data_IF_638734284502
#
_entry.id   IF_638734284502
#
_cell.length_a   1.000
_cell.length_b   1.000
_cell.length_c   1.000
_cell.angle_alpha   90.00
_cell.angle_beta   90.00
_cell.angle_gamma   90.00
#
_symmetry.space_group_name_H-M   'P 1'
#
loop_
_entity.id
_entity.type
_entity.pdbx_description
1 polymer ?
#
# COMPACT_ATOMS: atom_id res chain seq x y z
N UNK A 1 -10.61 -16.43 8.56
CA UNK A 1 -11.40 -16.33 7.47
C UNK A 1 -12.08 -17.48 7.55
N UNK A 2 -13.29 -17.34 6.80
CA UNK A 2 -13.67 -18.56 5.50
C UNK A 2 -12.65 -19.12 4.63
N UNK A 3 -12.40 -20.84 4.45
CA UNK A 3 -11.79 -21.25 3.52
C UNK A 3 -11.71 -20.76 2.18
N UNK A 4 -13.07 -20.36 2.41
CA UNK A 4 -13.75 -19.81 0.74
C UNK A 4 -13.55 -18.59 0.04
N UNK A 5 -12.75 -17.43 0.72
CA UNK A 5 -12.39 -16.15 0.48
C UNK A 5 -11.56 -16.37 -0.45
N UNK A 6 -11.18 -15.59 -1.65
CA UNK A 6 -10.33 -15.54 -2.55
C UNK A 6 -9.87 -14.21 -3.14
N UNK A 7 -8.49 -13.80 -2.67
CA UNK A 7 -8.43 -12.60 -2.97
C UNK A 7 -8.46 -12.18 -5.08
N UNK A 8 -9.14 -11.04 -5.45
CA UNK A 8 -8.92 -10.82 -6.73
C UNK A 8 -8.05 -10.01 -7.43
N UNK A 9 -7.72 -8.47 -6.46
CA UNK A 9 -7.51 -7.38 -7.33
C UNK A 9 -6.73 -6.60 -5.71
N UNK A 10 -6.04 -6.09 -6.01
CA UNK A 10 -5.40 -5.10 -5.17
C UNK A 10 -5.21 -3.79 -5.78
N UNK A 11 -5.52 -2.44 -5.00
CA UNK A 11 -4.93 -1.46 -5.40
C UNK A 11 -3.79 -0.96 -3.85
N UNK A 12 -2.84 -0.25 -4.25
CA UNK A 12 -1.70 0.77 -3.36
C UNK A 12 -1.92 2.08 -3.84
N UNK A 13 -2.61 2.82 -2.76
CA UNK A 13 -2.21 4.44 -3.21
C UNK A 13 -1.42 4.79 -1.78
N UNK A 14 -0.15 5.44 -2.44
CA UNK A 14 1.03 6.44 -0.64
C UNK A 14 0.68 7.85 -1.67
N UNK A 15 0.70 8.41 -0.97
CA UNK A 15 0.55 10.04 -0.86
C UNK A 15 1.65 10.50 0.20
N UNK A 16 2.81 11.26 -0.15
CA UNK A 16 3.89 11.53 -0.08
C UNK A 16 3.26 12.74 0.95
N UNK A 17 3.57 13.17 1.87
CA UNK A 17 3.73 14.64 1.97
C UNK A 17 4.57 15.73 2.40
N UNK A 18 4.67 16.96 1.97
CA UNK A 18 6.18 17.55 1.82
C UNK A 18 6.91 17.38 3.22
N UNK A 19 5.72 17.01 4.33
CA UNK A 19 6.60 16.56 5.84
C UNK A 19 7.65 15.62 6.34
N UNK A 20 6.86 14.28 4.80
CA UNK A 20 7.67 13.52 4.58
C UNK A 20 6.78 12.22 5.31
N UNK A 21 5.57 12.41 6.02
CA UNK A 21 4.51 11.57 6.25
C UNK A 21 4.17 11.05 4.81
N UNK A 22 4.09 9.41 5.03
CA UNK A 22 3.20 9.08 3.80
C UNK A 22 2.05 8.50 4.40
N UNK A 23 0.44 8.72 3.37
CA UNK A 23 -0.22 7.99 3.81
C UNK A 23 -0.77 7.20 2.80
N UNK A 24 -0.57 5.96 3.41
CA UNK A 24 -0.85 4.85 2.28
C UNK A 24 -2.04 4.19 2.27
N UNK A 25 -2.96 4.10 1.64
CA UNK A 25 -4.40 3.13 1.30
C UNK A 25 -3.82 1.99 0.12
N UNK A 26 -4.07 0.76 1.36
CA UNK A 26 -4.53 -0.43 0.33
C UNK A 26 -5.97 -0.96 0.70
N UNK A 27 -6.38 -1.76 -0.60
CA UNK A 27 -7.68 -1.82 -1.08
C UNK A 27 -6.94 -3.01 -1.67
N UNK A 28 -8.01 -4.18 -0.91
CA UNK A 28 -7.69 -5.50 -1.33
C UNK A 28 -9.59 -5.79 -1.82
N UNK A 29 -9.77 -6.35 -2.96
CA UNK A 29 -10.97 -7.33 -3.38
C UNK A 29 -10.94 -8.75 -3.36
N UNK A 30 -11.89 -8.75 -3.06
CA UNK A 30 -12.57 -10.38 -2.52
C UNK A 30 -13.49 -11.03 -3.13
N UNK A 31 -13.19 -12.03 -3.60
CA UNK A 31 -14.71 -13.03 -3.63
C UNK A 31 -14.70 -13.99 -2.52
N UNK A 32 -15.97 -13.67 -2.13
CA UNK A 32 -16.59 -14.32 -0.83
C UNK A 32 -18.16 -14.65 -1.07
N UNK A 33 -18.09 -16.15 -1.93
CA UNK A 33 -19.23 -16.79 -2.22
C UNK A 33 -20.19 -16.99 -0.91
N UNK A 34 -19.19 -16.97 0.35
CA UNK A 34 -20.30 -17.29 1.34
C UNK A 34 -21.04 -15.92 1.86
N UNK A 35 -21.02 -14.82 1.50
CA UNK A 35 -21.20 -13.32 1.86
C UNK A 35 -20.85 -13.00 3.37
N UNK A 36 -19.56 -14.00 4.22
CA UNK A 36 -19.15 -13.83 5.22
C UNK A 36 -19.13 -12.58 5.49
N UNK A 37 -18.38 -11.33 4.89
CA UNK A 37 -18.15 -10.28 5.49
C UNK A 37 -19.53 -9.48 4.71
N UNK A 38 -20.27 -9.51 4.45
CA UNK A 38 -21.63 -8.97 3.96
C UNK A 38 -22.55 -9.27 5.31
N UNK A 39 -22.45 -10.63 5.58
CA UNK A 39 -23.14 -11.18 6.55
C UNK A 39 -23.09 -10.05 8.32
N UNK A 40 -21.52 -9.91 8.04
CA UNK A 40 -20.76 -9.20 8.89
C UNK A 40 -20.85 -7.41 9.37
N UNK A 41 -21.07 -7.00 8.60
CA UNK A 41 -21.45 -6.03 8.58
C UNK A 41 -22.40 -5.24 9.40
N UNK A 42 -23.74 -6.68 9.18
CA UNK A 42 -24.61 -6.32 10.56
C UNK A 42 -24.88 -6.51 12.50
N UNK A 43 -23.55 -7.01 12.05
CA UNK A 43 -23.35 -7.47 13.79
C UNK A 43 -21.65 -6.74 13.95
N UNK A 44 -22.32 -5.55 14.60
CA UNK A 44 -21.07 -4.53 14.92
C UNK A 44 -19.83 -4.53 15.66
N UNK A 45 -20.10 -5.46 16.86
CA UNK A 45 -19.36 -6.14 18.05
C UNK A 45 -18.55 -6.99 17.10
N UNK A 46 -18.75 -8.14 16.55
CA UNK A 46 -18.22 -9.11 15.22
C UNK A 46 -17.48 -8.53 14.62
N UNK A 47 -17.72 -7.34 14.13
CA UNK A 47 -16.96 -6.35 12.81
C UNK A 47 -16.01 -5.82 13.31
N UNK A 48 -16.29 -5.51 14.55
CA UNK A 48 -15.19 -4.58 15.37
C UNK A 48 -13.57 -5.65 15.84
N UNK A 49 -13.89 -6.86 16.39
CA UNK A 49 -13.35 -7.70 16.77
C UNK A 49 -12.53 -8.48 14.93
N UNK A 50 -13.05 -8.33 14.15
CA UNK A 50 -12.60 -8.62 12.45
C UNK A 50 -11.48 -7.69 12.09
N UNK A 51 -11.92 -6.42 12.51
CA UNK A 51 -11.06 -5.21 11.87
C UNK A 51 -9.91 -5.64 13.03
N UNK A 52 -9.97 -5.57 14.13
CA UNK A 52 -8.52 -5.46 15.02
C UNK A 52 -7.71 -6.20 14.23
N UNK A 53 -8.76 -7.61 14.68
CA UNK A 53 -7.62 -9.31 13.61
C UNK A 53 -7.04 -9.09 12.53
N UNK A 54 -7.64 -8.33 11.36
CA UNK A 54 -7.03 -8.05 10.13
C UNK A 54 -6.05 -6.74 10.57
N UNK A 55 -6.30 -5.70 11.21
CA UNK A 55 -5.30 -4.89 11.51
C UNK A 55 -4.17 -5.03 12.27
N UNK A 56 -4.20 -6.46 12.89
CA UNK A 56 -2.63 -6.82 13.75
C UNK A 56 -2.05 -8.00 12.39
N UNK A 57 -3.00 -8.62 12.10
CA UNK A 57 -2.30 -9.64 10.97
C UNK A 57 -1.31 -8.63 9.47
N UNK A 58 -2.01 -7.27 9.19
CA UNK A 58 -1.00 -6.11 8.26
C UNK A 58 -0.12 -6.16 8.95
N UNK A 59 -0.29 -5.24 10.42
CA UNK A 59 0.87 -4.73 10.97
C UNK A 59 2.27 -5.81 11.07
N UNK A 60 1.89 -7.15 11.70
CA UNK A 60 2.76 -8.15 11.62
C UNK A 60 3.58 -8.55 10.17
N UNK A 61 3.24 -8.29 8.84
CA UNK A 61 3.61 -8.50 7.65
C UNK A 61 4.44 -6.96 7.98
N UNK A 62 4.28 -5.91 7.66
CA UNK A 62 4.37 -4.96 7.76
C UNK A 62 5.70 -4.42 8.62
N UNK A 63 5.79 -5.56 10.07
CA UNK A 63 6.84 -5.05 10.80
C UNK A 63 8.27 -5.73 10.15
N UNK A 64 7.80 -6.99 9.36
CA UNK A 64 8.91 -8.06 8.60
C UNK A 64 9.62 -6.86 7.29
N UNK A 65 8.91 -5.96 6.99
CA UNK A 65 9.56 -4.66 5.91
C UNK A 65 9.94 -4.08 6.51
N UNK A 66 11.40 -3.64 6.37
CA UNK A 66 12.71 -2.46 6.50
C UNK A 66 11.92 -1.15 5.36
N UNK A 67 11.33 -0.31 5.76
CA UNK A 67 11.02 0.87 5.10
C UNK A 67 12.22 1.82 5.78
N UNK A 68 12.85 2.53 4.63
CA UNK A 68 13.73 3.56 4.68
C UNK A 68 13.12 4.61 4.19
N UNK A 69 13.78 5.88 4.25
CA UNK A 69 13.59 7.30 3.66
C UNK A 69 14.99 7.79 4.17
N UNK A 70 15.48 8.22 3.26
CA UNK A 70 17.38 8.76 3.50
C UNK A 70 17.95 7.57 4.24
N UNK A 71 18.08 6.37 4.37
CA UNK A 71 18.89 5.77 4.70
C UNK A 71 18.53 5.52 6.59
N UNK A 72 17.11 6.20 6.98
CA UNK A 72 16.37 5.96 7.93
C UNK A 72 15.48 5.61 8.44
N UNK A 73 14.86 4.94 9.01
CA UNK A 73 13.90 3.58 9.58
C UNK A 73 12.65 4.68 9.67
N UNK A 74 11.70 4.35 8.72
CA UNK A 74 10.23 4.80 9.15
C UNK A 74 9.30 3.90 8.90
N UNK A 75 8.68 3.21 9.85
CA UNK A 75 8.33 1.65 10.47
C UNK A 75 6.97 2.27 10.04
N UNK A 76 6.12 1.51 8.80
CA UNK A 76 4.94 1.58 9.04
C UNK A 76 3.67 1.17 9.95
N UNK A 77 2.87 1.87 10.07
CA UNK A 77 1.69 1.80 11.17
C UNK A 77 0.09 1.72 10.74
N UNK A 78 -0.68 0.12 10.71
CA UNK A 78 -1.94 -0.08 10.39
C UNK A 78 -2.69 1.25 11.43
N UNK A 79 -3.05 2.35 11.16
CA UNK A 79 -3.95 3.33 11.50
C UNK A 79 -5.17 2.84 11.60
N UNK A 80 -6.31 2.32 11.01
CA UNK A 80 -7.71 1.78 10.26
C UNK A 80 -7.49 0.77 9.67
N UNK A 81 -8.95 -0.10 9.77
CA UNK A 81 -9.12 -1.17 8.99
C UNK A 81 -10.76 -0.49 8.60
N UNK A 82 -11.16 -0.85 6.93
CA UNK A 82 -12.37 -0.37 6.67
C UNK A 82 -12.80 -1.94 6.11
N UNK A 83 -14.35 -2.81 6.12
CA UNK A 83 -14.16 -3.49 5.09
C UNK A 83 -15.74 -3.44 4.65
N UNK A 84 -16.02 -3.52 3.80
CA UNK A 84 -17.01 -3.40 2.96
C UNK A 84 -17.45 -4.61 1.63
N UNK A 85 -18.65 -4.17 1.20
CA UNK A 85 -18.94 -4.76 -0.30
C UNK A 85 -18.66 -3.94 -1.17
N UNK A 86 -18.43 -4.55 -3.03
CA UNK A 86 -18.06 -3.38 -3.68
C UNK A 86 -19.20 -3.95 -4.53
N UNK A 87 -20.99 -3.02 -4.29
CA UNK A 87 -22.07 -3.07 -4.65
C UNK A 87 -23.19 -4.39 -4.50
N UNK A 88 -22.19 -5.47 -4.57
CA UNK A 88 -22.75 -7.06 -4.54
C UNK A 88 -22.46 -8.03 -3.22
N UNK A 89 -22.99 -8.55 -2.21
CA UNK A 89 -22.80 -9.17 -1.02
C UNK A 89 -21.26 -10.24 -1.38
N UNK A 90 -21.41 -10.79 -2.69
CA UNK A 90 -20.30 -11.51 -2.68
C UNK A 90 -18.73 -11.44 -3.52
N UNK A 91 -18.67 -9.60 -3.63
CA UNK A 91 -17.73 -8.84 -3.70
C UNK A 91 -17.25 -8.27 -2.66
N UNK A 92 -16.58 -8.55 -1.83
CA UNK A 92 -15.77 -7.92 -0.42
C UNK A 92 -14.66 -7.00 -0.44
N UNK A 93 -14.87 -5.69 0.26
CA UNK A 93 -13.35 -4.98 -0.32
C UNK A 93 -13.00 -4.81 1.46
N UNK A 94 -11.79 -4.76 1.71
CA UNK A 94 -10.85 -4.31 2.81
C UNK A 94 -9.87 -3.11 2.57
N UNK A 95 -10.22 -2.24 3.15
CA UNK A 95 -9.58 -1.21 2.89
C UNK A 95 -8.26 -1.37 4.38
N UNK A 96 -6.83 -1.17 3.59
CA UNK A 96 -6.23 -0.59 5.41
C UNK A 96 -5.73 0.84 5.06
N UNK A 97 -5.75 1.88 6.23
CA UNK A 97 -5.43 2.83 6.26
C UNK A 97 -4.30 3.00 6.79
N UNK A 98 -2.47 3.15 6.53
CA UNK A 98 -1.64 2.66 7.00
C UNK A 98 -0.76 4.18 7.16
N UNK A 99 0.03 4.71 8.17
CA UNK A 99 1.32 5.80 7.66
C UNK A 99 2.44 5.39 8.39
N UNK A 100 3.11 6.07 7.56
CA UNK A 100 5.01 5.98 7.88
C UNK A 100 5.41 7.26 7.56
N UNK A 101 6.01 7.87 8.29
CA UNK A 101 7.15 9.25 8.24
C UNK A 101 8.77 8.90 8.49
N UNK A 102 9.02 9.58 7.46
CA UNK A 102 10.41 9.94 7.02
C UNK A 102 11.15 11.37 6.96
N UNK A 103 12.32 11.67 7.00
CA UNK A 103 13.08 12.94 7.28
C UNK A 103 13.70 13.38 6.11
N UNK A 104 12.95 14.27 5.44
CA UNK A 104 12.90 14.39 4.06
C UNK A 104 14.05 15.89 4.05
N UNK A 105 15.03 15.82 3.07
CA UNK A 105 16.01 17.05 2.72
C UNK A 105 15.74 17.91 1.21
N UNK A 106 16.37 18.88 1.31
CA UNK A 106 16.17 19.29 0.20
C UNK A 106 17.09 18.60 -1.27
N UNK A 107 16.79 18.71 -2.41
CA UNK A 107 17.51 17.94 -3.43
C UNK A 107 16.93 16.29 -3.45
N UNK A 108 17.92 15.42 -3.49
CA UNK A 108 17.28 14.35 -3.53
C UNK A 108 17.07 13.32 -2.69
N UNK A 109 16.02 12.35 -2.24
CA UNK A 109 15.53 11.79 -1.49
C UNK A 109 15.44 10.25 -2.26
N UNK A 110 15.30 9.43 -1.12
CA UNK A 110 15.42 8.21 -1.70
C UNK A 110 14.21 7.58 -0.90
N UNK A 111 13.15 6.90 -1.13
CA UNK A 111 11.88 5.84 -0.50
C UNK A 111 12.92 4.35 -0.79
N UNK A 112 12.77 3.67 0.44
CA UNK A 112 13.21 2.34 -0.29
C UNK A 112 12.65 1.06 0.93
N UNK A 113 11.86 0.00 0.40
CA UNK A 113 11.41 -1.07 0.83
C UNK A 113 12.63 -2.14 0.32
N UNK A 114 12.01 -2.97 2.12
CA UNK A 114 13.35 -4.07 1.54
C UNK A 114 12.52 -5.33 2.04
N UNK A 115 11.84 -6.26 1.31
CA UNK A 115 10.90 -7.42 2.28
C UNK A 115 11.65 -8.86 1.27
N UNK A 116 11.17 -9.81 1.83
CA UNK A 116 10.94 -11.02 0.92
C UNK A 116 10.87 -11.23 0.08
N UNK A 117 11.02 -11.57 -1.47
CA UNK A 117 10.89 -11.69 -2.40
C UNK A 117 9.70 -12.72 -2.27
N UNK A 118 8.66 -12.85 -3.07
CA UNK A 118 6.94 -13.30 -3.00
C UNK A 118 6.62 -13.28 -4.69
N UNK A 119 6.02 -14.60 -5.12
CA UNK A 119 5.41 -14.67 -6.38
C UNK A 119 3.78 -13.92 -6.11
N UNK A 120 3.42 -12.84 -6.92
CA UNK A 120 2.37 -12.10 -6.89
C UNK A 120 1.05 -13.21 -7.12
N UNK A 121 0.07 -13.29 -6.32
CA UNK A 121 -0.83 -14.68 -6.56
C UNK A 121 -2.10 -13.79 -7.53
N UNK A 122 -2.23 -12.37 -7.28
CA UNK A 122 -3.20 -11.93 -8.33
C UNK A 122 -2.57 -10.03 -8.36
N UNK A 123 -3.45 -9.82 -9.46
CA UNK A 123 -3.06 -8.33 -10.29
C UNK A 123 -3.03 -7.46 -9.17
N UNK A 124 -2.49 -6.27 -9.15
CA UNK A 124 -2.68 -5.09 -8.63
C UNK A 124 -1.64 -4.10 -9.23
N UNK A 125 -2.32 -2.59 -8.90
CA UNK A 125 -1.73 -1.69 -8.83
C UNK A 125 -0.86 -0.73 -8.35
N UNK A 126 -0.12 -0.44 -8.26
CA UNK A 126 0.36 1.07 -7.21
C UNK A 126 0.31 2.08 -7.89
N UNK A 127 0.00 3.28 -7.18
CA UNK A 127 0.30 4.89 -7.41
C UNK A 127 0.80 5.60 -6.44
N UNK A 128 2.30 6.23 -6.24
CA UNK A 128 2.72 7.17 -5.78
C UNK A 128 2.39 8.79 -6.23
N UNK A 129 2.04 9.27 -5.26
CA UNK A 129 1.84 10.73 -5.99
C UNK A 129 2.86 11.84 -4.72
N UNK A 130 3.76 12.54 -5.18
CA UNK A 130 4.31 12.97 -4.65
C UNK A 130 4.22 14.41 -4.11
N UNK A 131 4.49 15.40 -3.48
CA UNK A 131 4.35 16.35 -3.10
C UNK A 131 4.07 17.29 -4.35
N UNK A 132 4.04 18.79 -4.24
CA UNK A 132 4.07 19.87 -5.02
C UNK A 132 5.34 19.96 -5.90
N UNK A 133 6.25 20.17 -4.68
CA UNK A 133 7.28 20.82 -5.09
C UNK A 133 8.32 19.39 -5.48
N UNK A 134 8.41 18.21 -5.36
CA UNK A 134 8.69 16.87 -5.64
C UNK A 134 8.42 16.60 -6.90
N UNK A 135 10.00 15.97 -7.17
CA UNK A 135 9.70 15.01 -8.60
C UNK A 135 10.50 14.09 -8.68
N UNK A 136 9.84 12.70 -9.22
CA UNK A 136 10.62 11.58 -9.43
C UNK A 136 11.49 11.19 -10.50
N UNK A 137 12.64 10.99 -10.24
CA UNK A 137 13.79 10.77 -11.15
C UNK A 137 14.43 9.67 -11.59
N UNK A 138 14.00 8.48 -11.01
CA UNK A 138 14.03 7.26 -11.32
C UNK A 138 12.91 6.01 -10.24
N UNK A 139 13.18 4.77 -10.25
CA UNK A 139 12.66 3.51 -9.45
C UNK A 139 13.30 2.63 -10.08
N UNK A 140 13.87 1.78 -8.81
CA UNK A 140 14.16 0.15 -9.30
C UNK A 140 12.97 -0.76 -8.34
N UNK A 141 12.16 -0.69 -9.23
CA UNK A 141 11.30 -1.62 -9.27
C UNK A 141 11.58 -3.10 -9.70
N UNK A 142 10.89 -4.46 -9.46
CA UNK A 142 10.91 -5.25 -9.69
C UNK A 142 9.77 -6.07 -11.66
N UNK A 143 9.63 -4.30 -11.82
CA UNK A 143 8.18 -4.52 -12.89
C UNK A 143 8.54 -3.10 -13.82
N UNK A 144 7.90 -2.62 -14.81
CA UNK A 144 7.74 -1.88 -15.64
C UNK A 144 7.00 -1.24 -14.69
N UNK A 145 7.35 0.52 -14.40
CA UNK A 145 6.81 1.64 -14.90
C UNK A 145 6.64 2.89 -15.12
N UNK A 146 5.59 3.35 -14.72
CA UNK A 146 5.22 4.76 -15.81
C UNK A 146 5.45 6.02 -14.82
N UNK A 147 6.26 7.30 -15.33
CA UNK A 147 5.94 8.76 -14.33
C UNK A 147 5.14 9.10 -15.16
N UNK A 148 4.26 10.18 -14.75
CA UNK A 148 3.54 11.33 -15.51
C UNK A 148 4.52 12.01 -16.08
N UNK A 149 3.91 13.38 -17.05
CA UNK A 149 4.89 14.20 -17.65
C UNK A 149 4.75 15.29 -16.78
N UNK A 150 4.17 15.51 -15.30
CA UNK A 150 4.72 16.62 -14.65
C UNK A 150 5.92 15.68 -13.57
N UNK A 151 6.46 14.13 -13.44
CA UNK A 151 6.87 13.77 -12.78
C UNK A 151 6.71 13.58 -11.59
N UNK A 152 5.43 13.56 -10.78
CA UNK A 152 4.54 13.84 -9.67
C UNK A 152 3.77 12.42 -9.01
N UNK A 153 3.80 11.55 -10.10
CA UNK A 153 3.01 10.17 -10.07
C UNK A 153 3.49 9.80 -10.66
N UNK A 154 3.98 8.16 -9.89
CA UNK A 154 4.45 6.87 -10.39
C UNK A 154 3.42 6.00 -10.09
N UNK A 155 3.33 5.23 -11.03
CA UNK A 155 2.24 4.24 -11.17
C UNK A 155 2.69 3.05 -11.86
N UNK A 156 3.15 1.54 -11.36
CA UNK A 156 3.08 0.75 -11.86
C UNK A 156 2.16 -0.72 -11.83
N UNK A 157 2.21 -1.84 -12.08
CA UNK A 157 1.07 -2.90 -12.25
C UNK A 157 2.04 -4.12 -12.22
N UNK A 158 1.85 -4.75 -11.17
CA UNK A 158 2.09 -6.32 -10.38
C UNK A 158 1.13 -7.44 -11.47
N UNK A 159 1.62 -8.12 -12.21
CA UNK A 159 0.66 -9.51 -12.86
C UNK A 159 0.59 -10.45 -12.10
N UNK A 160 -0.42 -11.46 -11.86
CA UNK A 160 -0.18 -13.12 -11.16
C UNK A 160 1.01 -13.59 -11.75
N UNK A 161 1.85 -14.15 -10.88
CA UNK A 161 3.26 -15.05 -11.18
C UNK A 161 4.47 -14.34 -11.61
N UNK A 162 4.31 -12.91 -11.25
CA UNK A 162 5.29 -11.60 -10.99
C UNK A 162 6.26 -11.59 -9.86
N UNK A 163 7.38 -12.23 -9.55
CA UNK A 163 8.21 -12.32 -8.55
C UNK A 163 8.52 -11.06 -7.88
N UNK A 164 8.31 -10.13 -7.01
CA UNK A 164 8.41 -8.79 -7.16
C UNK A 164 9.02 -9.03 -5.33
N UNK A 165 9.73 -7.97 -4.65
CA UNK A 165 10.75 -8.17 -3.25
C UNK A 165 11.99 -7.89 -3.14
N UNK A 166 12.85 -7.98 -2.46
CA UNK A 166 14.12 -8.27 -2.31
C UNK A 166 14.17 -6.22 -2.40
N UNK A 167 14.79 -5.41 -2.94
CA UNK A 167 14.70 -4.39 -2.81
C UNK A 167 13.97 -2.96 -3.52
N UNK A 168 12.96 -2.61 -3.10
CA UNK A 168 12.60 -1.46 -4.26
C UNK A 168 12.53 0.06 -3.64
N UNK A 169 13.11 0.98 -4.58
CA UNK A 169 12.95 2.02 -4.51
C UNK A 169 12.72 3.16 -5.41
N UNK A 170 12.46 4.37 -4.58
CA UNK A 170 12.12 5.47 -5.46
C UNK A 170 12.86 6.72 -5.06
N UNK A 171 13.64 7.07 -6.30
CA UNK A 171 14.83 8.59 -5.95
C UNK A 171 13.97 9.47 -6.53
N UNK A 172 13.80 10.75 -6.09
CA UNK A 172 12.95 12.22 -6.33
C UNK A 172 13.61 12.96 -5.80
N UNK A 173 13.25 14.24 -5.86
CA UNK A 173 13.91 15.25 -5.80
C UNK A 173 12.98 16.50 -5.14
N UNK A 174 13.74 16.91 -3.82
CA UNK A 174 12.45 18.19 -2.90
C UNK A 174 13.21 19.14 -3.62
N UNK A 175 12.43 20.24 -4.37
CA UNK A 175 12.69 21.69 -3.61
C UNK A 175 11.92 22.73 -3.08
N UNK A 176 13.00 23.53 -2.24
CA UNK A 176 12.14 24.06 -1.32
C UNK A 176 11.43 25.62 -2.27
N UNK A 177 10.53 26.12 -2.10
CA UNK A 177 9.55 26.85 -2.98
C UNK A 177 11.08 28.40 -2.17
N UNK A 178 11.62 29.13 -2.61
CA UNK A 178 12.34 30.19 -2.65
C UNK A 178 11.43 31.57 -2.32
#
# INVERSE_FOLDING_TARGET
MSDNITPLYAHGYFYMHETGLVDQVIVFDYWDPDRYYWKLLSKPVKLEEERVFLANNMQYYLDQEKVLINDVEAPPKVVDVEIGVRGKPEIAYIVFLIEFKGELKEGLNVYENIYEEEEAEYEYIVYWFMPENARIVKAELGVPYRVEPNGRVLFFKVKPGTRVGGREAIYFEIKQDV
#
